data_IF_338788908270
#
_entry.id   IF_338788908270
#
_cell.length_a   1.000
_cell.length_b   1.000
_cell.length_c   1.000
_cell.angle_alpha   90.00
_cell.angle_beta   90.00
_cell.angle_gamma   90.00
#
_symmetry.space_group_name_H-M   'P 1'
#
loop_
_entity.id
_entity.type
_entity.pdbx_description
1 polymer ?
#
# COMPACT_ATOMS: atom_id res chain seq x y z
N UNK A 1 4.56 23.72 16.39
CA UNK A 1 3.37 22.96 17.12
C UNK A 1 2.35 23.83 17.90
N UNK A 2 3.42 24.02 18.82
CA UNK A 2 2.27 25.22 20.25
C UNK A 2 1.98 26.34 19.30
N UNK A 3 2.79 27.18 18.03
CA UNK A 3 1.68 28.44 17.90
C UNK A 3 0.80 28.27 17.70
N UNK A 4 0.63 27.49 16.25
CA UNK A 4 -0.99 27.13 15.21
C UNK A 4 -2.15 26.99 16.57
N UNK A 5 -1.79 25.86 17.23
CA UNK A 5 -3.16 25.30 18.35
C UNK A 5 -3.51 26.61 18.81
N UNK A 6 -2.40 27.27 19.20
CA UNK A 6 -2.54 29.15 20.74
C UNK A 6 -3.35 29.68 19.40
N UNK A 7 -2.82 29.72 18.16
CA UNK A 7 -3.46 30.67 17.22
C UNK A 7 -5.14 30.53 16.95
N UNK A 8 -5.74 29.11 16.36
CA UNK A 8 -6.89 28.67 15.90
C UNK A 8 -7.47 27.86 16.92
N UNK A 9 -7.26 27.82 18.08
CA UNK A 9 -7.55 26.53 19.13
C UNK A 9 -8.65 25.39 18.55
N UNK A 10 -10.00 25.83 18.87
CA UNK A 10 -10.49 24.88 18.06
C UNK A 10 -11.41 25.87 16.75
N UNK A 11 -11.45 26.47 16.53
CA UNK A 11 -11.83 27.48 14.89
C UNK A 11 -11.21 26.62 13.88
N UNK A 12 -12.39 26.51 12.65
CA UNK A 12 -11.91 26.06 11.75
C UNK A 12 -10.54 26.98 10.75
N UNK A 13 -9.65 26.60 10.21
CA UNK A 13 -8.82 27.46 9.24
C UNK A 13 -8.78 26.00 8.03
N UNK A 14 -7.80 27.26 7.35
CA UNK A 14 -8.12 26.43 5.91
C UNK A 14 -6.49 26.99 5.46
N UNK A 15 -5.75 26.66 4.34
CA UNK A 15 -4.28 26.35 4.68
C UNK A 15 -3.42 28.08 4.10
N UNK A 16 -4.87 28.70 3.70
CA UNK A 16 -4.10 30.43 3.51
C UNK A 16 -4.03 30.50 5.18
N UNK A 17 -4.87 30.32 5.78
CA UNK A 17 -4.62 30.56 7.54
C UNK A 17 -3.58 30.27 7.88
N UNK A 18 -3.14 28.82 7.50
CA UNK A 18 -1.78 28.39 8.15
C UNK A 18 -0.27 29.55 7.23
N UNK A 19 -0.24 29.64 6.43
CA UNK A 19 0.64 30.34 5.72
C UNK A 19 0.49 31.46 5.93
N UNK A 20 -0.45 32.34 6.72
CA UNK A 20 -0.34 34.04 7.45
C UNK A 20 0.27 33.42 8.77
N UNK A 21 -0.22 32.61 9.48
CA UNK A 21 -0.17 32.59 11.13
C UNK A 21 1.29 31.97 11.11
N UNK A 22 1.79 31.20 10.16
CA UNK A 22 3.47 31.16 10.19
C UNK A 22 4.05 31.96 9.42
N UNK A 23 3.47 32.75 8.70
CA UNK A 23 4.59 33.39 7.41
C UNK A 23 5.05 32.97 6.93
N UNK A 24 4.93 32.07 6.59
CA UNK A 24 5.32 30.96 5.70
C UNK A 24 4.50 31.05 3.86
N UNK A 25 5.29 30.48 3.04
CA UNK A 25 4.58 30.28 1.20
C UNK A 25 3.53 29.50 1.42
N UNK A 26 2.44 29.26 0.92
CA UNK A 26 1.51 28.88 0.39
C UNK A 26 2.10 27.65 0.19
N UNK A 27 3.04 26.63 -0.36
CA UNK A 27 4.01 25.66 -0.92
C UNK A 27 3.95 24.97 0.74
N UNK A 28 4.50 25.41 1.26
CA UNK A 28 5.19 25.13 2.79
C UNK A 28 3.64 25.20 3.90
N UNK A 29 3.00 25.98 3.42
CA UNK A 29 1.29 25.80 4.52
C UNK A 29 1.27 24.68 4.02
N UNK A 30 0.72 24.06 2.52
CA UNK A 30 0.15 22.88 2.10
C UNK A 30 0.82 21.82 2.98
N UNK A 31 2.80 22.14 2.93
CA UNK A 31 3.11 21.32 3.65
C UNK A 31 2.78 20.59 4.87
N UNK A 32 2.69 22.06 6.12
CA UNK A 32 2.14 21.65 7.29
C UNK A 32 0.98 21.33 7.41
N UNK A 33 -0.09 21.86 6.92
CA UNK A 33 -0.99 21.08 6.53
C UNK A 33 -1.29 19.60 6.52
N UNK A 34 -0.54 19.38 5.86
CA UNK A 34 0.08 17.81 5.43
C UNK A 34 0.23 17.38 6.37
N UNK A 35 1.46 17.89 7.13
CA UNK A 35 1.81 16.98 8.21
C UNK A 35 0.91 17.20 9.53
N UNK A 36 0.41 17.90 10.21
CA UNK A 36 -0.48 18.31 11.33
C UNK A 36 -2.07 17.00 10.66
N UNK A 37 -2.50 16.81 9.34
CA UNK A 37 -3.13 15.53 9.20
C UNK A 37 -2.62 14.56 8.68
N UNK A 38 -1.21 14.38 8.79
CA UNK A 38 -0.71 12.83 8.97
C UNK A 38 -0.17 12.54 10.39
N UNK A 39 -0.09 13.47 11.27
CA UNK A 39 0.14 13.41 12.72
C UNK A 39 -1.12 13.06 13.46
N UNK A 40 -2.35 13.37 12.81
CA UNK A 40 -3.71 13.71 13.32
C UNK A 40 -4.04 14.28 14.23
N UNK A 41 -3.11 15.58 14.73
CA UNK A 41 -3.11 16.60 14.97
C UNK A 41 -4.07 17.86 14.56
N UNK A 42 -4.99 17.34 13.52
CA UNK A 42 -5.86 18.23 12.71
C UNK A 42 -6.83 17.19 11.80
N UNK A 43 -7.91 17.41 12.06
CA UNK A 43 -8.95 17.20 10.69
C UNK A 43 -9.89 17.40 9.85
N UNK A 44 -10.13 17.58 8.54
CA UNK A 44 -10.95 18.31 7.36
C UNK A 44 -12.48 18.36 7.88
N UNK A 45 -12.74 19.51 8.13
CA UNK A 45 -13.93 19.44 8.29
C UNK A 45 -15.28 19.36 7.08
N UNK A 46 -14.33 20.27 5.96
CA UNK A 46 -15.18 20.40 5.05
C UNK A 46 -14.11 20.91 3.58
N UNK A 47 -14.39 21.05 2.61
CA UNK A 47 -13.48 21.11 1.28
C UNK A 47 -12.17 22.92 1.52
N UNK A 48 -11.09 22.32 1.99
CA UNK A 48 -9.85 23.36 2.36
C UNK A 48 -10.27 23.41 3.50
N UNK A 49 -11.22 22.97 4.42
CA UNK A 49 -11.70 23.53 6.10
C UNK A 49 -10.99 22.68 6.87
N UNK A 50 -10.39 22.95 7.82
CA UNK A 50 -9.63 22.19 9.05
C UNK A 50 -9.31 22.36 10.48
N UNK A 51 -9.81 21.41 11.06
CA UNK A 51 -10.14 21.91 12.47
C UNK A 51 -9.19 20.70 14.01
N UNK A 52 -8.30 21.47 15.11
CA UNK A 52 -7.89 20.62 15.71
C UNK A 52 -8.31 19.24 15.99
N UNK A 53 -7.84 18.65 16.53
CA UNK A 53 -8.43 16.84 17.00
C UNK A 53 -8.26 16.59 18.47
N UNK A 54 -9.57 16.23 18.97
CA UNK A 54 -9.51 16.61 20.32
C UNK A 54 -8.72 15.29 20.95
N UNK A 55 -8.09 15.00 21.59
CA UNK A 55 -7.49 13.85 22.09
C UNK A 55 -7.83 12.83 22.75
N UNK A 56 -9.28 12.57 22.38
CA UNK A 56 -10.13 11.12 22.62
C UNK A 56 -10.68 10.65 21.73
N UNK A 57 -9.65 9.84 21.18
CA UNK A 57 -10.32 8.41 20.31
C UNK A 57 -9.22 7.37 19.80
N UNK A 58 -8.50 6.76 20.52
CA UNK A 58 -7.71 5.40 20.27
C UNK A 58 -8.98 4.36 19.73
N UNK A 59 -9.03 3.86 18.72
CA UNK A 59 -9.77 2.77 18.83
C UNK A 59 -9.10 1.42 18.10
N UNK A 60 -7.98 0.54 18.33
CA UNK A 60 -7.30 -0.08 17.29
C UNK A 60 -8.19 -1.04 17.07
N UNK A 61 -8.64 -0.85 15.33
CA UNK A 61 -9.45 -1.67 14.52
C UNK A 61 -8.38 -3.01 14.30
N UNK A 62 -8.97 -4.19 14.83
CA UNK A 62 -8.49 -5.68 14.89
C UNK A 62 -8.31 -5.76 12.89
N UNK A 63 -6.84 -7.14 12.91
CA UNK A 63 -6.44 -6.74 11.69
C UNK A 63 -6.89 -7.62 10.28
N UNK A 64 -8.24 -7.83 10.74
CA UNK A 64 -8.83 -8.51 9.40
C UNK A 64 -10.45 -7.45 9.11
N UNK A 65 -10.00 -6.58 9.42
CA UNK A 65 -11.48 -5.41 9.25
C UNK A 65 -11.21 -4.21 8.42
N UNK A 66 -9.37 -4.00 8.20
CA UNK A 66 -10.01 -3.10 6.91
C UNK A 66 -10.60 -3.10 5.54
N UNK A 67 -10.21 -4.04 5.12
CA UNK A 67 -10.72 -4.22 3.75
C UNK A 67 -12.30 -4.55 3.57
N UNK A 68 -12.45 -5.25 4.87
CA UNK A 68 -14.37 -5.59 5.02
C UNK A 68 -14.93 -4.45 5.08
N UNK A 69 -14.25 -3.50 5.84
CA UNK A 69 -15.03 -2.08 5.68
C UNK A 69 -14.80 -1.31 4.33
N UNK A 70 -13.95 -1.36 3.88
CA UNK A 70 -13.97 -0.52 2.42
C UNK A 70 -14.81 -0.70 1.50
N UNK A 71 -14.36 -2.13 1.24
CA UNK A 71 -15.35 -2.90 -0.09
C UNK A 71 -16.63 -2.66 0.14
N UNK A 72 -17.84 -2.84 0.64
CA UNK A 72 -19.29 -2.29 0.71
C UNK A 72 -19.12 -1.01 -0.10
N UNK A 73 -18.70 0.16 0.55
CA UNK A 73 -18.32 1.50 0.00
C UNK A 73 -17.91 2.07 -1.13
N UNK A 74 -16.77 0.58 -1.51
CA UNK A 74 -16.43 1.35 -2.74
C UNK A 74 -17.16 0.40 -4.28
N UNK A 75 -18.25 -0.58 -3.64
CA UNK A 75 -19.56 -1.24 -3.93
C UNK A 75 -20.62 -0.10 -4.93
N UNK A 76 -20.41 0.28 -3.74
CA UNK A 76 -22.11 1.78 -3.79
C UNK A 76 -21.55 2.61 -5.04
N UNK A 77 -20.11 3.00 -5.63
CA UNK A 77 -19.63 3.29 -6.79
C UNK A 77 -19.95 2.91 -7.56
N UNK A 78 -20.58 1.55 -8.01
CA UNK A 78 -20.52 0.80 -9.16
C UNK A 78 -19.84 0.83 -10.09
N UNK A 79 -18.60 1.12 -10.19
CA UNK A 79 -16.98 0.44 -10.97
C UNK A 79 -16.70 -0.54 -10.51
N UNK A 80 -15.98 -1.27 -11.46
CA UNK A 80 -14.78 -2.04 -10.98
C UNK A 80 -13.91 -2.11 -10.40
N UNK A 81 -13.65 -2.30 -9.35
CA UNK A 81 -12.42 -2.29 -8.87
C UNK A 81 -11.73 -4.06 -8.00
N UNK A 82 -10.00 -3.83 -7.98
CA UNK A 82 -9.87 -4.90 -6.77
C UNK A 82 -8.54 -4.44 -6.27
N UNK A 83 -8.63 -4.94 -4.75
CA UNK A 83 -7.53 -4.78 -3.77
C UNK A 83 -6.61 -5.82 -4.26
N UNK A 84 -4.94 -5.98 -4.47
CA UNK A 84 -4.57 -6.87 -4.83
C UNK A 84 -2.93 -6.39 -4.45
N UNK A 85 -2.14 -7.21 -4.70
CA UNK A 85 -0.26 -7.46 -3.94
C UNK A 85 -0.24 -7.43 -3.00
N UNK A 86 0.19 -6.25 -2.19
CA UNK A 86 0.56 -5.79 -0.87
C UNK A 86 -0.86 -6.13 -0.39
N UNK A 87 -2.07 -5.32 -0.25
CA UNK A 87 -3.09 -5.63 0.02
C UNK A 87 -3.88 -7.01 0.42
N UNK A 88 -3.72 -8.12 -0.30
CA UNK A 88 -3.59 -9.35 -0.03
C UNK A 88 -2.83 -10.30 0.38
N UNK A 89 -1.46 -9.98 0.08
CA UNK A 89 -0.02 -10.45 0.39
C UNK A 89 0.41 -10.19 2.02
N UNK A 90 -0.04 -9.04 2.26
CA UNK A 90 0.18 -8.69 3.63
C UNK A 90 0.45 -9.53 5.05
N UNK A 91 -0.08 -10.87 4.78
CA UNK A 91 -0.17 -12.16 5.75
C UNK A 91 1.20 -12.45 5.36
N UNK A 92 1.49 -12.70 4.15
CA UNK A 92 3.05 -13.44 3.90
C UNK A 92 3.73 -12.75 3.43
N UNK A 93 3.92 -11.50 3.49
CA UNK A 93 4.96 -10.95 3.05
C UNK A 93 6.61 -10.81 4.59
N UNK A 94 7.30 -11.43 4.08
CA UNK A 94 8.00 -12.10 4.86
C UNK A 94 8.61 -10.80 6.00
N UNK A 95 8.87 -11.03 7.74
CA UNK A 95 8.64 -10.51 8.37
C UNK A 95 9.41 -9.13 8.05
N UNK A 96 8.61 -7.73 8.25
CA UNK A 96 8.47 -6.73 8.95
C UNK A 96 8.46 -6.99 10.71
N UNK A 97 7.84 -8.45 10.83
CA UNK A 97 8.25 -9.09 11.96
C UNK A 97 9.19 -10.05 12.22
N UNK A 98 10.43 -9.91 12.19
CA UNK A 98 11.37 -11.09 13.04
C UNK A 98 11.07 -12.15 13.44
N UNK A 99 10.83 -13.61 12.48
CA UNK A 99 10.72 -14.46 12.77
C UNK A 99 11.71 -15.79 12.40
N UNK A 100 12.90 -15.40 11.73
CA UNK A 100 13.91 -16.38 11.07
C UNK A 100 15.31 -15.83 11.63
N UNK A 101 15.00 -15.04 12.22
CA UNK A 101 16.54 -14.38 13.08
C UNK A 101 17.72 -13.76 12.16
N UNK A 102 17.24 -13.82 10.92
CA UNK A 102 18.18 -13.86 9.91
C UNK A 102 18.30 -11.96 9.87
N UNK A 103 19.50 -11.29 9.73
CA UNK A 103 19.68 -9.87 10.11
C UNK A 103 19.95 -9.63 8.68
N UNK A 104 18.65 -9.61 7.89
CA UNK A 104 19.16 -8.70 6.96
C UNK A 104 19.20 -7.26 6.85
N UNK A 105 20.17 -6.73 6.47
CA UNK A 105 21.05 -5.45 5.92
C UNK A 105 19.92 -4.58 5.50
N UNK A 106 19.22 -5.23 4.73
CA UNK A 106 17.42 -4.15 4.51
C UNK A 106 17.07 -3.52 5.07
N UNK A 107 17.25 -2.45 5.62
CA UNK A 107 15.98 -1.18 5.74
C UNK A 107 14.73 -1.28 5.68
N UNK A 108 14.13 -2.74 5.60
CA UNK A 108 12.65 -2.74 4.95
C UNK A 108 12.19 -1.76 6.39
N UNK A 109 11.38 -0.30 5.76
CA UNK A 109 10.90 0.20 7.12
C UNK A 109 9.81 -0.66 7.58
N UNK A 110 9.89 -0.92 9.09
CA UNK A 110 9.01 -1.65 9.53
C UNK A 110 7.62 -1.65 10.22
N UNK A 111 7.20 -0.55 8.95
CA UNK A 111 6.08 0.01 10.13
C UNK A 111 5.28 0.61 8.34
N UNK A 112 5.34 -0.07 7.43
CA UNK A 112 5.02 0.83 5.93
C UNK A 112 3.98 -0.60 5.53
N UNK A 113 2.52 0.29 5.88
CA UNK A 113 0.97 -0.53 6.07
C UNK A 113 0.81 0.14 3.84
N UNK A 114 1.04 -0.82 3.16
CA UNK A 114 0.15 -0.10 2.26
C UNK A 114 -0.53 -1.19 1.20
N UNK A 115 -1.74 -0.55 0.75
CA UNK A 115 -2.68 -1.11 -0.10
C UNK A 115 -2.37 -0.85 -1.35
N UNK A 116 -2.41 -1.89 -2.87
CA UNK A 116 -3.24 -1.70 -3.62
C UNK A 116 -3.90 -1.70 -4.17
N UNK A 117 -4.75 -0.79 -5.00
CA UNK A 117 -5.68 -0.53 -5.51
C UNK A 117 -6.09 -0.66 -6.90
N UNK A 118 -6.68 -1.70 -7.48
CA UNK A 118 -6.77 -1.22 -9.09
C UNK A 118 -8.39 -0.92 -9.23
N UNK A 119 -8.52 0.16 -9.92
CA UNK A 119 -9.78 0.68 -10.24
C UNK A 119 -10.02 0.74 -11.94
N UNK A 120 -11.71 0.71 -12.58
CA UNK A 120 -11.88 0.84 -13.48
C UNK A 120 -11.29 1.96 -14.20
N UNK A 121 -10.50 2.51 -15.26
CA UNK A 121 -10.31 3.62 -16.02
C UNK A 121 -10.91 4.50 -15.98
N UNK A 122 -10.55 5.89 -15.87
CA UNK A 122 -11.26 6.85 -15.74
C UNK A 122 -12.05 6.95 -14.47
N UNK A 123 -11.84 5.76 -13.54
CA UNK A 123 -12.66 6.33 -12.14
C UNK A 123 -11.67 6.51 -10.93
N UNK A 124 -10.24 6.76 -11.28
CA UNK A 124 -9.39 6.91 -10.12
C UNK A 124 -9.98 7.90 -8.89
N UNK A 125 -10.43 8.87 -9.79
CA UNK A 125 -10.89 10.20 -8.85
C UNK A 125 -12.48 9.79 -8.28
N UNK A 126 -12.92 9.43 -8.17
CA UNK A 126 -14.43 8.93 -7.59
C UNK A 126 -13.95 8.56 -6.55
N UNK A 127 -12.65 7.17 -6.65
CA UNK A 127 -12.47 6.53 -5.81
C UNK A 127 -11.72 7.31 -4.67
N UNK A 128 -10.91 7.42 -5.01
CA UNK A 128 -10.12 8.75 -4.22
C UNK A 128 -10.95 9.79 -3.14
N UNK A 129 -12.03 10.39 -4.02
CA UNK A 129 -12.70 11.09 -2.82
C UNK A 129 -13.65 10.87 -1.98
N UNK A 130 -14.50 8.80 -2.46
CA UNK A 130 -14.89 8.29 -1.35
C UNK A 130 -13.67 7.95 0.00
N UNK A 131 -12.91 7.44 -0.62
CA UNK A 131 -11.81 7.07 0.33
C UNK A 131 -10.99 7.99 1.79
N UNK A 132 -10.58 9.29 0.78
CA UNK A 132 -10.74 10.49 1.40
C UNK A 132 -11.71 10.54 2.24
N UNK A 133 -12.72 11.04 1.87
CA UNK A 133 -13.84 11.25 2.84
C UNK A 133 -14.07 10.41 3.65
N UNK A 134 -13.67 9.04 4.03
CA UNK A 134 -13.55 8.16 5.07
C UNK A 134 -13.12 8.39 6.22
N UNK A 135 -12.17 9.28 6.15
CA UNK A 135 -11.15 9.63 7.24
C UNK A 135 -10.43 8.47 7.77
N UNK A 136 -10.35 7.56 6.77
CA UNK A 136 -8.88 6.52 7.60
C UNK A 136 -7.73 7.16 7.94
N UNK A 137 -7.32 6.07 8.85
CA UNK A 137 -5.28 6.43 8.72
C UNK A 137 -4.77 6.43 7.26
N UNK A 138 -5.64 5.66 6.57
CA UNK A 138 -4.25 5.90 5.06
C UNK A 138 -4.31 7.02 4.20
N UNK A 139 -3.37 7.85 3.68
CA UNK A 139 -2.92 8.42 2.71
C UNK A 139 -3.82 8.04 1.56
N UNK A 140 -4.61 8.17 1.01
CA UNK A 140 -4.98 7.82 -0.84
C UNK A 140 -3.65 8.72 -1.37
N UNK A 141 -3.46 7.78 -2.42
CA UNK A 141 -2.39 8.43 -3.89
C UNK A 141 -2.97 7.66 -5.28
N UNK A 142 -3.29 8.84 -5.87
CA UNK A 142 -3.61 8.31 -7.50
C UNK A 142 -1.87 8.21 -8.16
N UNK A 143 -2.05 6.88 -8.44
CA UNK A 143 -0.69 6.66 -9.98
C UNK A 143 0.55 7.32 -9.26
N UNK A 144 0.89 7.75 -8.09
CA UNK A 144 2.18 8.23 -7.66
C UNK A 144 3.65 7.55 -8.20
N UNK A 145 4.70 8.43 -8.43
CA UNK A 145 5.39 8.14 -9.13
C UNK A 145 6.31 7.61 -8.15
N UNK A 146 7.47 6.84 -8.95
CA UNK A 146 8.51 6.39 -8.07
C UNK A 146 9.01 7.54 -6.91
N UNK A 147 9.88 8.54 -8.01
CA UNK A 147 10.19 9.71 -6.74
C UNK A 147 9.54 10.13 -6.14
N UNK A 148 8.25 10.60 -6.08
CA UNK A 148 7.07 10.55 -5.07
C UNK A 148 6.91 9.42 -3.99
N UNK A 149 6.71 8.64 -3.98
CA UNK A 149 6.48 7.57 -3.20
C UNK A 149 7.92 7.21 -2.10
N UNK A 150 8.87 7.45 -2.79
CA UNK A 150 10.57 7.85 -2.13
C UNK A 150 10.70 8.74 -1.50
N UNK A 151 10.08 10.21 -1.76
CA UNK A 151 9.97 11.27 -0.85
C UNK A 151 9.19 11.32 0.05
N UNK A 152 7.97 10.63 -0.36
CA UNK A 152 6.90 10.65 1.09
C UNK A 152 7.48 9.34 1.89
N UNK A 153 7.91 8.08 1.59
CA UNK A 153 8.25 7.60 2.56
C UNK A 153 9.55 8.13 3.45
N UNK A 154 10.58 8.52 2.54
CA UNK A 154 11.94 8.92 3.44
C UNK A 154 11.44 9.70 4.11
N UNK A 155 11.19 10.67 3.10
CA UNK A 155 11.53 12.44 4.16
C UNK A 155 10.08 12.47 4.86
N UNK A 156 9.03 11.98 4.53
CA UNK A 156 7.49 12.49 4.91
C UNK A 156 7.47 11.66 6.28
N UNK A 157 8.06 10.22 6.03
CA UNK A 157 7.71 9.37 7.24
C UNK A 157 6.41 8.80 6.56
N UNK A 158 5.87 8.60 5.70
CA UNK A 158 4.60 8.10 5.35
C UNK A 158 4.50 6.34 5.54
N UNK A 159 3.74 6.04 6.29
CA UNK A 159 3.44 4.60 7.18
C UNK A 159 2.40 3.93 6.48
N UNK A 160 1.08 4.77 6.61
CA UNK A 160 -0.20 4.23 6.14
C UNK A 160 -0.80 4.86 4.57
N UNK A 161 -0.68 3.76 3.63
CA UNK A 161 -0.86 4.15 2.28
C UNK A 161 -1.95 3.77 1.43
N UNK A 162 -3.13 3.98 0.07
CA UNK A 162 -3.63 3.87 -0.18
C UNK A 162 -3.02 3.87 -1.85
N UNK A 163 -2.52 3.32 -3.09
CA UNK A 163 -2.10 3.62 -4.06
C UNK A 163 -3.42 3.19 -4.95
N UNK A 164 -4.08 4.02 -5.43
CA UNK A 164 -5.03 3.94 -6.75
C UNK A 164 -4.54 3.59 -7.93
N UNK A 165 -4.55 2.91 -8.70
CA UNK A 165 -4.04 2.58 -10.30
C UNK A 165 -5.14 2.33 -11.28
N UNK A 166 -5.25 2.90 -12.16
CA UNK A 166 -6.69 2.44 -13.68
C UNK A 166 -6.00 1.12 -13.92
N UNK A 167 -7.09 0.37 -14.68
CA UNK A 167 -6.95 -0.71 -15.28
C UNK A 167 -7.87 -0.87 -15.99
N UNK A 168 -7.88 -1.97 -17.06
CA UNK A 168 -9.16 -2.36 -17.87
C UNK A 168 -9.32 -3.66 -17.44
N UNK A 169 -8.57 -4.26 -17.00
CA UNK A 169 -8.93 -5.82 -16.53
C UNK A 169 -8.72 -6.39 -15.27
N UNK A 170 -9.94 -6.65 -14.57
CA UNK A 170 -10.45 -7.62 -13.38
C UNK A 170 -10.09 -8.98 -13.50
N UNK A 171 -9.82 -9.81 -13.56
CA UNK A 171 -9.46 -11.18 -13.78
C UNK A 171 -9.24 -11.36 -12.30
N UNK A 172 -9.94 -12.84 -12.02
CA UNK A 172 -9.29 -14.25 -11.18
C UNK A 172 -9.34 -12.97 -9.64
N UNK A 173 -10.69 -12.07 -9.49
CA UNK A 173 -10.93 -11.89 -8.24
C UNK A 173 -12.36 -12.37 -7.75
N UNK A 174 -12.66 -12.26 -6.39
CA UNK A 174 -13.75 -12.49 -5.72
C UNK A 174 -13.78 -11.64 -4.73
N UNK A 175 -15.43 -11.02 -4.64
CA UNK A 175 -15.69 -9.92 -3.63
C UNK A 175 -14.52 -8.58 -3.64
N UNK A 176 -14.10 -8.61 -4.69
CA UNK A 176 -13.01 -6.92 -5.28
C UNK A 176 -11.46 -7.34 -4.59
N UNK A 177 -11.31 -8.70 -4.37
CA UNK A 177 -10.17 -8.94 -4.01
C UNK A 177 -9.32 -9.94 -4.67
N UNK A 178 -8.39 -10.03 -5.08
CA UNK A 178 -7.34 -10.76 -5.68
C UNK A 178 -7.04 -11.90 -5.44
N UNK A 179 -7.24 -12.81 -6.32
CA UNK A 179 -6.49 -14.31 -5.29
C UNK A 179 -5.28 -14.53 -4.68
N UNK A 180 -4.50 -15.16 -4.83
CA UNK A 180 -3.21 -15.16 -3.91
C UNK A 180 -2.26 -15.46 -5.26
N UNK A 181 -2.51 -16.03 -5.90
CA UNK A 181 -1.81 -16.02 -7.18
C UNK A 181 -1.93 -14.96 -8.05
N UNK A 182 -3.25 -14.38 -8.29
CA UNK A 182 -3.37 -12.63 -8.95
C UNK A 182 -2.48 -11.80 -8.00
N UNK A 183 -2.59 -11.70 -6.97
CA UNK A 183 -2.17 -10.67 -6.11
C UNK A 183 -0.34 -11.18 -6.39
N UNK A 184 -0.12 -12.00 -6.18
CA UNK A 184 1.33 -12.20 -6.22
C UNK A 184 1.95 -12.09 -7.91
N UNK A 185 0.97 -12.40 -8.82
CA UNK A 185 1.43 -11.98 -10.16
C UNK A 185 1.35 -10.29 -10.19
N UNK A 186 0.49 -9.37 -9.54
CA UNK A 186 0.56 -8.43 -9.48
C UNK A 186 1.48 -7.57 -8.65
N UNK A 187 1.93 -7.77 -7.63
CA UNK A 187 3.04 -7.91 -6.81
C UNK A 187 4.81 -7.87 -7.68
N UNK A 188 4.52 -9.06 -7.74
CA UNK A 188 5.91 -8.95 -9.30
C UNK A 188 5.96 -8.42 -10.31
N UNK A 189 5.21 -7.81 -10.81
CA UNK A 189 4.77 -7.11 -11.58
C UNK A 189 5.06 -5.24 -11.11
N UNK A 190 4.74 -5.04 -10.69
CA UNK A 190 4.76 -3.34 -9.98
C UNK A 190 6.20 -3.34 -9.18
N UNK A 191 7.05 -4.05 -8.94
CA UNK A 191 8.14 -4.50 -8.13
C UNK A 191 9.40 -4.83 -9.40
N UNK A 192 8.96 -5.61 -10.47
CA UNK A 192 10.11 -5.49 -11.54
C UNK A 192 9.97 -4.78 -12.18
N UNK A 193 8.79 -3.53 -12.89
CA UNK A 193 8.31 -2.77 -13.54
C UNK A 193 8.61 -1.36 -12.58
N UNK A 194 9.83 -1.54 -11.41
CA UNK A 194 10.08 -0.24 -10.86
C UNK A 194 8.92 0.61 -10.23
N UNK A 195 7.81 -0.15 -10.21
CA UNK A 195 6.51 0.97 -9.93
C UNK A 195 6.33 0.95 -8.21
N UNK A 196 6.73 0.56 -7.57
CA UNK A 196 6.93 0.53 -6.04
C UNK A 196 8.24 0.33 -5.47
N UNK A 197 8.75 1.90 -4.88
CA UNK A 197 10.22 1.70 -4.67
C UNK A 197 10.50 1.30 -3.17
N UNK A 198 9.20 0.71 -2.33
CA UNK A 198 9.45 -0.01 -1.31
C UNK A 198 10.32 -0.92 -1.01
N UNK A 199 11.05 -1.38 -2.06
CA UNK A 199 11.78 -2.40 -2.79
C UNK A 199 12.98 -2.79 -2.95
N UNK A 200 14.15 -2.67 -2.44
CA UNK A 200 15.32 -2.31 -3.35
C UNK A 200 15.69 -3.55 -4.23
N UNK A 201 16.02 -3.30 -5.73
CA UNK A 201 16.35 -3.94 -6.41
C UNK A 201 17.41 -4.38 -6.85
N UNK A 202 18.47 -3.65 -5.64
CA UNK A 202 20.09 -4.04 -5.93
C UNK A 202 20.39 -5.44 -4.48
N UNK A 203 19.31 -6.02 -4.10
CA UNK A 203 19.36 -7.15 -3.11
C UNK A 203 19.55 -8.28 -4.22
N UNK A 204 20.46 -8.77 -4.30
CA UNK A 204 21.44 -9.60 -5.03
C UNK A 204 21.25 -10.86 -4.21
N UNK A 205 20.32 -11.98 -4.97
CA UNK A 205 20.66 -13.92 -4.48
C UNK A 205 19.59 -13.92 -3.12
N UNK A 206 18.56 -14.37 -3.60
CA UNK A 206 17.70 -14.89 -2.77
C UNK A 206 17.10 -14.10 -1.55
N UNK A 207 17.73 -13.50 -1.16
CA UNK A 207 16.97 -12.14 -0.21
C UNK A 207 15.76 -11.29 -0.15
N UNK A 208 15.40 -11.00 -1.49
CA UNK A 208 14.53 -10.11 -1.70
C UNK A 208 12.82 -10.09 -1.54
N UNK A 209 12.34 -9.82 -1.41
CA UNK A 209 10.59 -9.82 -0.45
C UNK A 209 10.08 -10.57 -1.47
N UNK A 210 10.09 -10.27 -2.64
CA UNK A 210 9.51 -11.20 -3.74
C UNK A 210 9.95 -13.01 -3.98
N UNK A 211 11.02 -13.16 -3.67
CA UNK A 211 11.33 -14.59 -3.38
C UNK A 211 10.98 -14.80 -2.25
N UNK A 212 11.18 -14.48 -0.79
CA UNK A 212 10.64 -14.84 0.03
C UNK A 212 9.52 -14.99 0.34
N UNK A 213 8.56 -14.01 -0.07
CA UNK A 213 6.74 -14.06 -0.09
C UNK A 213 6.42 -15.33 -0.83
N UNK A 214 7.10 -15.57 -2.32
CA UNK A 214 6.95 -16.29 -3.15
C UNK A 214 7.10 -17.80 -2.36
N UNK A 215 8.40 -18.17 -1.78
CA UNK A 215 8.64 -19.58 -1.05
C UNK A 215 7.91 -18.97 0.17
N UNK A 216 7.56 -18.64 0.53
CA UNK A 216 6.50 -18.97 2.17
C UNK A 216 5.03 -19.21 1.23
N UNK A 217 4.82 -18.36 0.48
CA UNK A 217 2.99 -18.94 0.01
C UNK A 217 3.26 -20.49 -1.06
N UNK A 218 4.52 -21.00 -1.81
CA UNK A 218 4.73 -22.47 -2.11
C UNK A 218 4.70 -23.31 -0.71
N UNK A 219 5.55 -23.06 0.42
CA UNK A 219 5.16 -23.91 1.58
C UNK A 219 4.48 -24.17 2.02
N UNK A 220 3.58 -23.16 2.17
CA UNK A 220 2.02 -23.13 2.85
C UNK A 220 1.07 -23.79 1.62
N UNK A 221 1.64 -24.53 0.49
CA UNK A 221 0.22 -24.45 -0.17
C UNK A 221 -0.37 -23.60 -0.73
N UNK A 222 -0.25 -22.63 -0.99
CA UNK A 222 -1.44 -21.87 -1.64
C UNK A 222 -1.56 -21.12 -2.77
N UNK A 223 -0.21 -21.64 -3.54
CA UNK A 223 -0.19 -21.18 -5.01
C UNK A 223 -0.29 -22.58 -5.79
N UNK A 224 -1.84 -22.22 -6.38
CA UNK A 224 -1.44 -23.08 -7.88
C UNK A 224 -0.83 -22.78 -9.22
N UNK A 225 0.24 -23.35 -9.17
CA UNK A 225 1.52 -22.84 -10.05
C UNK A 225 0.50 -22.82 -11.72
N UNK A 226 -0.20 -23.69 -12.13
CA UNK A 226 -0.73 -23.40 -13.60
C UNK A 226 -1.90 -22.25 -13.46
N UNK A 227 -2.07 -21.94 -12.16
CA UNK A 227 -3.38 -20.79 -12.06
C UNK A 227 -2.22 -19.59 -12.02
N UNK A 228 -1.25 -19.80 -10.88
CA UNK A 228 0.10 -18.25 -10.94
C UNK A 228 0.46 -18.27 -13.24
N UNK A 229 0.80 -19.27 -13.71
CA UNK A 229 1.17 -18.97 -14.98
C UNK A 229 -0.04 -18.50 -15.95
N UNK A 230 -0.88 -18.99 -15.45
CA UNK A 230 -2.48 -18.40 -16.52
C UNK A 230 -2.29 -16.99 -15.80
N UNK A 231 -2.33 -16.14 -14.98
CA UNK A 231 -2.95 -15.16 -14.69
C UNK A 231 -0.99 -14.16 -15.04
N UNK A 232 -0.24 -14.49 -14.80
CA UNK A 232 1.49 -14.08 -15.70
C UNK A 232 0.91 -13.86 -17.12
N UNK A 233 0.60 -14.66 -17.80
CA UNK A 233 -0.33 -14.43 -19.53
C UNK A 233 -0.48 -13.37 -19.86
N UNK A 234 -1.56 -12.95 -18.41
CA UNK A 234 -2.35 -11.92 -18.72
C UNK A 234 -1.58 -10.54 -18.60
N UNK A 235 -0.79 -10.71 -18.00
CA UNK A 235 0.34 -9.91 -17.56
C UNK A 235 1.64 -9.37 -18.53
N UNK A 236 1.43 -10.66 -19.57
CA UNK A 236 3.09 -10.49 -20.29
C UNK A 236 4.01 -11.19 -19.33
N UNK A 237 3.65 -11.98 -18.27
CA UNK A 237 5.03 -11.92 -17.39
C UNK A 237 4.86 -13.66 -17.40
N UNK A 238 4.48 -14.36 -18.56
CA UNK A 238 4.27 -15.89 -17.92
C UNK A 238 5.59 -16.61 -18.43
N UNK A 239 6.24 -16.42 -19.17
CA UNK A 239 8.25 -16.46 -19.32
C UNK A 239 9.10 -16.40 -18.14
N UNK A 240 8.66 -14.89 -17.36
CA UNK A 240 9.48 -14.34 -15.86
C UNK A 240 8.98 -14.92 -14.84
N UNK A 241 7.57 -15.81 -14.67
CA UNK A 241 7.37 -16.35 -13.40
C UNK A 241 7.70 -17.57 -13.83
N UNK A 242 7.22 -18.31 -14.87
CA UNK A 242 8.50 -19.67 -14.99
C UNK A 242 9.45 -20.10 -14.90
N UNK A 243 10.36 -18.81 -15.25
CA UNK A 243 11.88 -18.55 -14.82
C UNK A 243 11.87 -18.79 -13.54
N UNK A 244 11.29 -17.73 -12.92
CA UNK A 244 11.30 -17.08 -11.21
C UNK A 244 10.89 -18.48 -10.63
N UNK A 245 10.03 -19.59 -10.90
CA UNK A 245 9.87 -20.56 -10.23
C UNK A 245 11.08 -21.94 -10.46
N UNK A 246 11.47 -22.10 -11.36
CA UNK A 246 12.68 -22.99 -11.79
C UNK A 246 14.08 -22.65 -10.68
N UNK A 247 13.99 -21.28 -10.96
CA UNK A 247 15.12 -20.88 -10.19
C UNK A 247 14.95 -21.27 -8.28
N UNK A 248 13.69 -21.11 -8.09
CA UNK A 248 13.51 -21.47 -6.61
C UNK A 248 12.81 -22.70 -6.40
N UNK A 249 12.71 -24.03 -7.11
CA UNK A 249 12.32 -24.95 -7.73
C UNK A 249 12.96 -25.59 -6.36
N UNK A 250 14.34 -25.76 -6.46
CA UNK A 250 15.16 -26.24 -5.59
C UNK A 250 15.54 -26.04 -4.48
N UNK A 251 15.06 -24.77 -3.85
CA UNK A 251 15.09 -24.60 -2.57
C UNK A 251 13.84 -24.76 -1.78
N UNK A 252 12.52 -25.09 -2.33
CA UNK A 252 11.12 -25.11 -1.85
C UNK A 252 11.53 -26.43 -1.70
N UNK A 253 11.85 -27.59 -2.68
CA UNK A 253 11.85 -29.04 -2.21
C UNK A 253 12.50 -29.49 -1.49
N UNK A 254 13.81 -28.64 -0.90
CA UNK A 254 14.65 -28.53 0.08
C UNK A 254 14.30 -28.25 1.75
N UNK A 255 13.13 -27.48 1.16
CA UNK A 255 12.34 -26.37 2.93
C UNK A 255 11.85 -27.46 2.90
N UNK A 256 10.72 -28.25 1.70
CA UNK A 256 9.91 -29.37 2.01
C UNK A 256 10.49 -30.52 2.52
N UNK A 257 11.48 -30.73 2.54
CA UNK A 257 12.24 -32.31 3.05
C UNK A 257 11.95 -33.60 1.76
N UNK A 258 12.20 -32.74 0.67
CA UNK A 258 12.13 -33.37 -0.83
C UNK A 258 13.53 -33.96 -1.22
N UNK A 259 14.52 -34.38 -0.89
CA UNK A 259 16.13 -34.61 -1.57
C UNK A 259 15.56 -35.52 -2.45
N UNK A 260 15.20 -35.42 -3.66
CA UNK A 260 15.25 -36.10 -4.74
C UNK A 260 15.76 -35.63 -6.15
#
# INVERSE_FOLDING_TARGET
MSALKGVFGKKPFTELDIAQALKTSPSNAHYIRFKLISNQEIIRIARGLYTFKDKKQDTTIKKDSFLDMLVPCLIALNKQFKFTAHSILQPYLPGLFSQLGIKSNARINSKLNLHLLYVEKDSSKLFYDVLESMQTRFTVLINPSVKDLELLIRKASLENFIIIKEKNYFYSCYENKASIEAAFVDFYFEITRKKLPVYDENDVEGNNILTQTYVQLQTNGLINISTLQRYAKERKLKEEIIQFHQRHEKTIKLLLGDTS
#
